data_IF_824228943499
#
_entry.id   IF_824228943499
#
_cell.length_a   1.000
_cell.length_b   1.000
_cell.length_c   1.000
_cell.angle_alpha   90.00
_cell.angle_beta   90.00
_cell.angle_gamma   90.00
#
_symmetry.space_group_name_H-M   'P 1'
#
loop_
_entity.id
_entity.type
_entity.pdbx_description
1 polymer ?
#
# COMPACT_ATOMS: atom_id res chain seq x y z
N UNK A 1 17.89 -31.94 21.89
CA UNK A 1 16.59 -31.16 20.92
C UNK A 1 16.39 -29.69 20.69
N UNK A 2 18.03 -29.33 19.95
CA UNK A 2 17.89 -28.10 19.38
C UNK A 2 18.35 -28.21 17.74
N UNK A 3 17.67 -28.44 16.87
CA UNK A 3 17.61 -28.75 15.85
C UNK A 3 16.77 -27.72 14.95
N UNK A 4 15.85 -27.34 15.43
CA UNK A 4 14.70 -26.42 14.82
C UNK A 4 14.68 -25.52 14.15
N UNK A 5 15.55 -24.67 14.42
CA UNK A 5 15.65 -23.23 14.18
C UNK A 5 16.82 -23.08 12.38
N UNK A 6 18.00 -23.88 12.74
CA UNK A 6 18.80 -23.83 11.45
C UNK A 6 18.02 -24.77 10.17
N UNK A 7 17.09 -25.71 10.15
CA UNK A 7 16.73 -26.46 9.33
C UNK A 7 15.33 -25.03 8.33
N UNK A 8 14.99 -24.59 9.29
CA UNK A 8 13.61 -23.77 8.90
C UNK A 8 14.31 -22.47 8.16
N UNK A 9 15.18 -22.03 8.49
CA UNK A 9 16.23 -20.93 7.84
C UNK A 9 16.66 -21.59 6.90
N UNK A 10 17.17 -22.65 6.42
CA UNK A 10 17.52 -23.04 5.38
C UNK A 10 16.49 -23.11 4.41
N UNK A 11 15.25 -23.77 5.02
CA UNK A 11 14.25 -23.97 3.88
C UNK A 11 13.59 -22.62 3.22
N UNK A 12 13.57 -21.59 4.29
CA UNK A 12 13.29 -20.38 3.69
C UNK A 12 14.55 -19.87 2.50
N UNK A 13 15.26 -20.01 2.81
CA UNK A 13 16.66 -19.53 1.93
C UNK A 13 16.56 -20.22 0.71
N UNK A 14 16.09 -21.56 0.83
CA UNK A 14 16.22 -22.45 -0.72
C UNK A 14 15.30 -22.27 -1.70
N UNK A 15 13.82 -21.78 -0.98
CA UNK A 15 12.34 -21.19 -1.58
C UNK A 15 12.78 -19.78 -1.73
N UNK A 16 13.53 -19.01 -0.94
CA UNK A 16 13.41 -17.68 -2.16
C UNK A 16 14.45 -17.79 -3.02
N UNK A 17 15.34 -18.66 -3.08
CA UNK A 17 16.46 -18.71 -3.90
C UNK A 17 15.51 -18.82 -5.51
N UNK A 18 14.90 -20.44 -5.02
CA UNK A 18 13.78 -20.93 -5.91
C UNK A 18 13.08 -19.74 -6.46
N UNK A 19 12.56 -18.97 -5.79
CA UNK A 19 11.80 -17.95 -6.23
C UNK A 19 12.22 -16.39 -7.12
N UNK A 20 14.08 -16.55 -6.79
CA UNK A 20 14.09 -15.71 -7.60
C UNK A 20 14.67 -15.75 -8.47
N UNK A 21 15.08 -17.05 -8.89
CA UNK A 21 14.71 -17.49 -10.00
C UNK A 21 14.26 -17.69 -10.94
N UNK A 22 12.69 -18.18 -10.47
CA UNK A 22 11.50 -18.06 -11.24
C UNK A 22 11.24 -16.76 -11.75
N UNK A 23 11.44 -15.62 -10.66
CA UNK A 23 11.16 -13.99 -10.84
C UNK A 23 11.97 -13.80 -11.97
N UNK A 24 13.23 -14.09 -12.08
CA UNK A 24 14.40 -13.54 -13.47
C UNK A 24 13.86 -14.78 -14.60
N UNK A 25 13.59 -16.09 -14.72
CA UNK A 25 12.75 -16.64 -15.63
C UNK A 25 11.68 -15.91 -16.28
N UNK A 26 11.11 -15.69 -15.59
CA UNK A 26 9.41 -15.03 -15.77
C UNK A 26 9.78 -13.51 -16.54
N UNK A 27 10.81 -12.80 -16.20
CA UNK A 27 11.40 -11.46 -16.58
C UNK A 27 12.04 -11.54 -17.66
N UNK A 28 12.31 -12.58 -18.31
CA UNK A 28 12.80 -12.98 -19.18
C UNK A 28 14.31 -11.97 -20.03
N UNK A 29 14.68 -12.25 -21.28
CA UNK A 29 15.90 -11.11 -22.10
C UNK A 29 15.63 -10.18 -22.14
N UNK A 30 14.07 -9.37 -22.12
CA UNK A 30 13.14 -8.64 -22.48
C UNK A 30 13.99 -7.19 -22.20
N UNK A 31 14.05 -5.90 -22.50
CA UNK A 31 15.07 -5.05 -22.64
C UNK A 31 14.12 -4.25 -21.11
N UNK A 32 15.13 -4.59 -20.08
CA UNK A 32 15.25 -3.82 -18.79
C UNK A 32 14.73 -2.50 -18.71
N UNK A 33 15.87 -1.73 -19.88
CA UNK A 33 16.12 -0.85 -19.67
C UNK A 33 14.69 0.24 -19.97
N UNK A 34 13.99 -0.10 -21.25
CA UNK A 34 12.97 0.06 -21.17
C UNK A 34 11.70 0.04 -20.40
N UNK A 35 11.55 -1.10 -19.64
CA UNK A 35 10.72 -1.14 -18.67
C UNK A 35 11.16 -0.58 -17.44
N UNK A 36 12.57 0.00 -17.18
CA UNK A 36 12.68 1.19 -16.38
C UNK A 36 12.11 2.79 -16.49
N UNK A 37 12.60 3.25 -17.57
CA UNK A 37 12.06 4.16 -18.03
C UNK A 37 10.63 3.97 -18.19
N UNK A 38 10.30 3.09 -18.49
CA UNK A 38 8.55 3.15 -18.24
C UNK A 38 7.75 3.72 -17.10
N UNK A 39 9.02 2.85 -15.94
CA UNK A 39 7.95 3.45 -14.47
C UNK A 39 8.90 4.78 -14.56
N UNK A 40 9.91 5.06 -14.54
CA UNK A 40 10.55 6.73 -14.45
C UNK A 40 9.20 7.66 -14.84
N UNK A 41 8.35 7.14 -15.91
CA UNK A 41 7.17 8.38 -16.46
C UNK A 41 6.50 8.26 -15.17
N UNK A 42 6.32 7.37 -13.89
CA UNK A 42 5.29 7.65 -12.98
C UNK A 42 6.03 7.87 -11.43
N UNK A 43 6.81 8.27 -11.90
CA UNK A 43 8.01 8.53 -10.68
C UNK A 43 8.36 7.25 -9.60
N UNK A 44 8.53 5.71 -10.14
CA UNK A 44 9.08 4.94 -9.77
C UNK A 44 10.45 4.94 -10.48
N UNK A 45 11.14 5.23 -9.18
CA UNK A 45 12.70 4.99 -9.30
C UNK A 45 13.38 3.21 -8.55
N UNK A 46 13.47 2.27 -9.06
CA UNK A 46 13.74 1.36 -8.34
C UNK A 46 15.78 1.58 -8.38
N UNK A 47 15.92 1.49 -7.00
CA UNK A 47 18.08 1.10 -7.70
C UNK A 47 17.87 -0.57 -8.26
N UNK A 48 17.27 -1.30 -7.75
CA UNK A 48 17.30 -2.76 -8.67
C UNK A 48 15.66 -3.05 -8.64
N UNK A 49 15.58 -3.70 -9.93
CA UNK A 49 14.67 -4.35 -9.88
C UNK A 49 15.03 -5.66 -11.31
N UNK A 50 13.67 -6.28 -11.95
CA UNK A 50 13.49 -7.12 -12.81
C UNK A 50 12.68 -6.73 -13.64
N UNK A 51 11.84 -5.76 -13.60
CA UNK A 51 10.67 -5.52 -14.73
C UNK A 51 10.04 -6.27 -14.72
N UNK A 52 9.38 -6.79 -13.44
CA UNK A 52 8.48 -7.56 -13.61
C UNK A 52 6.85 -6.75 -14.30
N UNK A 53 5.70 -7.24 -14.47
CA UNK A 53 4.35 -6.28 -13.61
C UNK A 53 3.05 -7.55 -13.09
N UNK A 54 2.36 -6.68 -12.39
CA UNK A 54 1.50 -7.29 -11.71
C UNK A 54 0.71 -8.09 -12.06
N UNK A 55 0.08 -8.84 -13.22
CA UNK A 55 0.05 -9.89 -13.33
C UNK A 55 1.03 -11.32 -13.37
N UNK A 56 2.47 -11.15 -13.79
CA UNK A 56 3.68 -11.82 -13.48
C UNK A 56 3.86 -12.03 -12.14
N UNK A 57 4.13 -10.98 -11.17
CA UNK A 57 4.17 -11.27 -9.99
C UNK A 57 2.79 -11.89 -9.19
N UNK A 58 1.81 -11.67 -9.37
CA UNK A 58 0.24 -12.50 -9.11
C UNK A 58 -0.08 -13.54 -9.78
N UNK A 59 1.03 -14.30 -10.25
CA UNK A 59 0.81 -15.67 -10.87
C UNK A 59 1.99 -16.65 -10.27
N UNK A 60 3.44 -15.98 -9.47
CA UNK A 60 4.22 -16.47 -9.08
C UNK A 60 3.56 -16.78 -7.47
N UNK A 61 3.26 -15.72 -6.92
CA UNK A 61 2.55 -15.58 -5.71
C UNK A 61 1.21 -16.47 -5.56
N UNK A 62 0.43 -16.96 -6.24
CA UNK A 62 -0.38 -18.00 -6.15
C UNK A 62 0.09 -19.54 -5.61
N UNK A 63 1.13 -19.88 -5.88
CA UNK A 63 1.60 -21.54 -5.35
C UNK A 63 2.67 -20.69 -4.00
N UNK A 64 2.66 -19.58 -3.45
CA UNK A 64 3.71 -19.37 -2.51
C UNK A 64 2.96 -19.00 -1.14
N UNK A 65 1.82 -18.56 -1.04
CA UNK A 65 0.87 -17.46 -0.23
C UNK A 65 -0.11 -18.62 0.56
N UNK A 66 0.06 -18.44 2.30
CA UNK A 66 0.26 -17.40 2.74
C UNK A 66 1.89 -17.92 3.55
N UNK A 67 2.68 -17.09 3.09
CA UNK A 67 4.63 -17.21 3.80
C UNK A 67 4.94 -16.25 4.15
N UNK A 68 4.32 -15.88 6.00
CA UNK A 68 5.28 -14.83 6.21
C UNK A 68 7.09 -14.68 6.59
N UNK A 69 7.60 -15.81 6.53
CA UNK A 69 8.85 -15.98 6.08
C UNK A 69 9.54 -15.66 5.47
N UNK A 70 9.29 -16.69 3.93
CA UNK A 70 9.47 -15.50 2.83
C UNK A 70 9.22 -14.64 2.44
N UNK A 71 7.92 -13.82 2.86
CA UNK A 71 7.90 -12.90 2.42
C UNK A 71 9.08 -11.77 2.72
N UNK A 72 9.38 -11.94 4.16
CA UNK A 72 10.21 -11.09 4.82
C UNK A 72 11.59 -11.51 4.33
N UNK A 73 11.86 -12.36 3.53
CA UNK A 73 13.68 -12.85 2.81
C UNK A 73 13.62 -12.19 1.57
N UNK A 74 11.94 -11.91 0.93
CA UNK A 74 11.99 -11.15 -0.42
C UNK A 74 12.00 -9.69 0.30
N UNK A 75 11.61 -9.20 0.95
CA UNK A 75 11.43 -7.60 1.27
C UNK A 75 13.09 -7.46 1.43
N UNK A 76 13.81 -8.29 2.12
CA UNK A 76 15.19 -8.11 2.61
C UNK A 76 16.18 -7.82 1.36
N UNK A 77 15.62 -8.61 0.23
CA UNK A 77 16.45 -8.20 -1.45
C UNK A 77 16.85 -7.05 -1.85
N UNK A 78 16.11 -5.86 -1.30
CA UNK A 78 15.84 -5.03 -1.83
C UNK A 78 15.22 -4.79 -3.35
N UNK A 79 14.61 -5.77 -3.74
CA UNK A 79 14.82 -5.95 -5.57
C UNK A 79 13.24 -5.09 -5.26
N UNK A 80 13.01 -4.50 -6.32
CA UNK A 80 11.45 -3.63 -6.13
C UNK A 80 10.37 -4.42 -6.51
N UNK A 81 10.68 -5.60 -7.45
CA UNK A 81 9.47 -6.75 -8.05
C UNK A 81 9.47 -7.90 -6.85
N UNK A 82 10.55 -8.18 -5.83
CA UNK A 82 10.43 -9.27 -4.84
C UNK A 82 9.47 -8.21 -3.93
N UNK A 83 9.92 -7.16 -3.53
CA UNK A 83 9.16 -6.43 -2.17
C UNK A 83 7.55 -6.08 -2.60
N UNK A 84 7.48 -6.29 -4.09
CA UNK A 84 5.39 -6.14 -4.52
C UNK A 84 5.35 -7.45 -4.32
N UNK A 85 6.15 -8.70 -4.67
CA UNK A 85 5.63 -10.34 -4.32
C UNK A 85 5.55 -10.68 -2.81
N UNK A 86 6.37 -9.44 -2.34
CA UNK A 86 6.56 -9.63 -0.67
C UNK A 86 5.12 -9.92 -0.09
N UNK A 87 4.26 -8.45 -0.86
CA UNK A 87 2.98 -8.20 -0.18
C UNK A 87 2.52 -9.22 -0.77
N UNK A 88 2.41 -9.79 -1.67
CA UNK A 88 1.06 -10.88 -2.76
C UNK A 88 1.38 -12.40 -1.75
N UNK A 89 2.67 -12.40 -1.23
CA UNK A 89 2.87 -13.87 -0.44
C UNK A 89 2.90 -13.91 1.06
N UNK A 90 2.93 -12.31 1.82
CA UNK A 90 3.33 -12.04 3.28
C UNK A 90 1.21 -13.20 3.51
N UNK A 91 1.44 -13.13 5.12
CA UNK A 91 0.22 -13.60 6.24
C UNK A 91 -0.04 -12.51 6.61
N UNK A 92 -1.48 -12.51 6.27
CA UNK A 92 -1.72 -10.80 7.74
C UNK A 92 -2.27 -10.91 8.75
N UNK A 93 -2.59 -12.81 9.21
CA UNK A 93 -2.44 -13.38 10.43
C UNK A 93 -0.85 -12.77 11.39
N UNK A 94 0.13 -13.65 10.60
CA UNK A 94 1.40 -13.95 11.07
C UNK A 94 2.40 -12.28 11.03
N UNK A 95 1.66 -11.31 10.15
CA UNK A 95 2.91 -9.83 9.89
C UNK A 95 2.77 -9.37 11.45
N UNK A 96 3.81 -8.97 11.79
CA UNK A 96 3.94 -7.81 13.28
C UNK A 96 3.65 -6.49 13.07
N UNK A 97 3.28 -5.92 14.01
CA UNK A 97 3.69 -3.81 13.70
C UNK A 97 5.20 -3.69 13.49
N UNK A 98 6.15 -4.41 14.29
CA UNK A 98 7.22 -3.82 14.10
C UNK A 98 7.69 -4.67 12.59
N UNK A 99 7.43 -5.25 11.70
CA UNK A 99 7.39 -5.53 10.01
C UNK A 99 6.91 -4.95 9.38
N UNK A 100 5.70 -4.19 10.03
CA UNK A 100 5.22 -3.22 9.14
C UNK A 100 5.68 -2.03 9.14
N UNK A 101 6.20 -1.58 10.36
CA UNK A 101 6.50 -0.54 10.97
C UNK A 101 7.95 0.00 10.08
N UNK A 102 9.14 -1.28 9.97
CA UNK A 102 10.35 -1.33 9.27
C UNK A 102 10.17 -1.64 7.21
N UNK A 103 8.74 -1.87 7.10
CA UNK A 103 8.83 -1.98 5.76
C UNK A 103 7.89 -0.84 5.57
N UNK A 104 7.29 0.00 5.87
CA UNK A 104 6.86 1.59 5.42
C UNK A 104 8.17 2.55 5.32
N UNK A 105 9.34 2.17 6.28
CA UNK A 105 10.15 2.79 6.21
C UNK A 105 11.27 3.35 5.09
N UNK A 106 10.75 1.42 4.51
CA UNK A 106 11.88 1.16 3.35
C UNK A 106 11.09 1.58 2.34
N UNK A 107 10.14 2.41 2.30
CA UNK A 107 9.25 2.73 0.94
C UNK A 107 9.82 3.84 0.50
N UNK A 108 10.46 3.41 -1.69
CA UNK A 108 11.04 4.44 -1.64
C UNK A 108 9.92 4.50 -3.34
N UNK A 109 8.75 4.41 -2.96
CA UNK A 109 7.84 4.43 -4.39
C UNK A 109 6.41 4.25 -3.70
N UNK A 110 6.05 4.92 -4.88
CA UNK A 110 3.86 5.16 -4.50
C UNK A 110 3.58 3.52 -4.35
N UNK A 111 4.03 2.86 -5.77
CA UNK A 111 3.50 1.25 -6.05
C UNK A 111 3.64 0.49 -5.29
N UNK A 112 4.91 0.25 -4.91
CA UNK A 112 5.57 -1.01 -3.53
C UNK A 112 4.91 -0.65 -1.78
N UNK A 113 4.68 0.63 -2.12
CA UNK A 113 3.36 1.11 -0.67
C UNK A 113 2.26 0.96 -1.07
N UNK A 114 1.26 0.78 -2.14
CA UNK A 114 -0.09 0.37 -2.44
C UNK A 114 0.00 -1.23 -2.03
N UNK A 115 1.17 -1.51 -2.99
CA UNK A 115 0.89 -3.02 -3.00
C UNK A 115 0.79 -3.52 -1.66
N UNK A 116 1.84 -3.04 -0.66
CA UNK A 116 1.92 -3.50 0.76
C UNK A 116 0.34 -2.97 1.61
N UNK A 117 -0.15 -1.79 1.17
CA UNK A 117 -0.85 -1.62 1.77
C UNK A 117 -2.86 -2.33 1.57
N UNK A 118 -2.82 -2.47 -0.10
CA UNK A 118 -3.84 -2.84 -0.47
C UNK A 118 -3.49 -4.59 -0.23
N UNK A 119 -2.60 -5.26 -0.24
CA UNK A 119 -2.36 -6.50 -0.21
C UNK A 119 -2.22 -7.48 1.10
N UNK A 120 -1.66 -6.69 1.88
CA UNK A 120 -1.43 -7.43 3.69
C UNK A 120 -1.75 -6.64 4.57
N UNK A 121 -0.99 -5.25 4.23
CA UNK A 121 -1.79 -4.14 5.72
C UNK A 121 -2.93 -4.07 5.63
N UNK A 122 -4.10 -3.97 4.77
CA UNK A 122 -5.43 -3.63 5.21
C UNK A 122 -6.22 -5.06 5.53
N UNK A 123 -5.01 -6.18 5.95
CA UNK A 123 -6.11 -7.43 6.54
C UNK A 123 -5.64 -7.81 7.55
N UNK A 124 -4.42 -7.18 7.99
CA UNK A 124 -3.65 -7.33 9.37
C UNK A 124 -4.71 -6.55 10.67
N UNK A 125 -4.54 -7.21 11.56
CA UNK A 125 -5.25 -6.85 12.65
C UNK A 125 -4.95 -5.37 13.58
N UNK A 126 -3.66 -4.93 12.86
CA UNK A 126 -3.50 -3.79 13.50
C UNK A 126 -3.22 -2.61 12.21
N UNK A 127 -3.93 -3.17 11.16
CA UNK A 127 -4.24 -1.97 10.46
C UNK A 127 -4.12 -0.65 10.68
N UNK A 128 -5.80 -0.44 11.64
CA UNK A 128 -6.39 0.85 12.12
C UNK A 128 -5.02 1.66 13.00
N UNK A 129 -4.33 0.70 13.83
CA UNK A 129 -3.49 1.17 14.62
C UNK A 129 -2.62 1.84 14.47
N UNK A 130 -1.87 1.35 12.90
CA UNK A 130 -0.89 1.59 12.54
C UNK A 130 -1.13 2.77 11.28
N UNK A 131 -2.32 2.81 10.99
CA UNK A 131 -2.65 4.36 10.62
C UNK A 131 -2.70 5.51 11.27
N UNK A 132 -3.19 5.46 12.52
CA UNK A 132 -3.05 6.85 13.31
C UNK A 132 -1.33 7.21 13.66
N UNK A 133 -0.51 5.64 13.54
CA UNK A 133 1.10 6.40 13.82
C UNK A 133 1.75 6.79 12.89
N UNK A 134 1.17 6.04 11.39
CA UNK A 134 1.91 6.64 10.05
C UNK A 134 1.39 7.92 9.99
N UNK A 135 0.38 8.52 9.92
CA UNK A 135 -0.65 9.61 9.44
C UNK A 135 0.36 10.38 9.82
N UNK A 136 0.99 10.62 11.40
CA UNK A 136 1.75 11.75 11.84
C UNK A 136 3.42 12.06 11.73
N UNK A 137 3.73 10.86 11.05
CA UNK A 137 5.05 10.90 10.55
C UNK A 137 5.21 12.02 9.26
N UNK A 138 7.04 12.59 9.23
CA UNK A 138 6.60 13.30 7.76
C UNK A 138 7.38 12.74 6.82
N UNK A 139 7.34 11.86 6.60
CA UNK A 139 8.25 10.42 5.54
C UNK A 139 6.97 10.78 5.00
N UNK A 140 7.48 10.71 3.52
CA UNK A 140 6.08 10.91 2.29
C UNK A 140 5.48 9.43 2.32
N UNK A 141 6.71 8.53 1.97
CA UNK A 141 5.67 7.26 1.75
C UNK A 141 5.26 6.69 3.34
N UNK A 142 5.53 6.75 4.10
CA UNK A 142 5.23 6.49 5.39
C UNK A 142 3.68 7.44 5.51
N UNK A 143 3.14 8.69 5.50
CA UNK A 143 2.04 9.17 5.73
C UNK A 143 1.68 8.72 4.55
N UNK A 144 1.95 8.11 3.09
CA UNK A 144 1.11 7.49 2.09
C UNK A 144 0.52 6.76 2.54
N UNK A 145 1.20 5.76 3.11
CA UNK A 145 0.83 4.50 3.51
C UNK A 145 -0.56 4.62 4.36
N UNK A 146 -0.28 5.45 5.55
CA UNK A 146 -1.87 5.56 6.34
C UNK A 146 -2.81 5.56 5.24
N UNK A 147 -2.86 6.98 4.22
CA UNK A 147 -4.41 6.99 3.80
C UNK A 147 -4.21 6.27 2.40
N UNK A 148 -3.24 5.19 1.69
CA UNK A 148 -3.61 3.73 0.89
C UNK A 148 -4.22 2.93 1.55
N UNK A 149 -3.58 2.99 3.11
CA UNK A 149 -4.64 1.64 3.94
C UNK A 149 -5.90 1.61 4.10
N UNK A 150 -6.25 3.13 4.22
CA UNK A 150 -7.53 3.23 4.61
C UNK A 150 -9.06 3.20 2.98
N UNK A 151 -7.86 3.71 2.34
CA UNK A 151 -8.03 3.04 1.35
C UNK A 151 -8.80 1.72 0.58
N UNK A 152 -7.65 0.99 0.99
CA UNK A 152 -7.66 -0.49 1.03
C UNK A 152 -8.82 -1.01 1.89
N UNK A 153 -9.00 -0.51 2.94
CA UNK A 153 -9.84 -0.78 3.73
C UNK A 153 -11.52 -0.70 3.41
N UNK A 154 -11.56 0.90 2.39
CA UNK A 154 -12.63 0.92 2.51
C UNK A 154 -13.14 0.11 1.58
N UNK A 155 -12.08 -0.55 0.65
CA UNK A 155 -12.56 -1.06 -0.70
C UNK A 155 -13.18 -2.66 0.24
N UNK A 156 -12.05 -3.14 0.60
CA UNK A 156 -12.28 -4.81 1.03
C UNK A 156 -12.40 -5.31 2.12
N UNK A 157 -12.69 -4.23 3.35
CA UNK A 157 -12.92 -4.80 4.52
C UNK A 157 -14.78 -4.25 4.61
N UNK A 158 -15.43 -5.32 3.88
CA UNK A 158 -16.83 -5.22 3.73
C UNK A 158 -17.59 -5.09 5.12
N UNK A 159 -17.14 -6.21 6.01
CA UNK A 159 -17.77 -6.48 7.30
C UNK A 159 -17.87 -4.87 8.54
N UNK A 160 -16.53 -4.34 8.15
CA UNK A 160 -16.58 -3.16 8.80
C UNK A 160 -17.47 -2.21 8.88
N UNK A 161 -17.65 -1.68 10.06
CA UNK A 161 -18.52 -0.63 10.85
C UNK A 161 -18.38 0.65 9.85
N UNK A 162 -19.49 1.54 9.53
CA UNK A 162 -19.49 2.84 8.72
C UNK A 162 -18.80 4.04 10.20
N UNK A 163 -18.95 3.58 11.27
CA UNK A 163 -18.08 4.15 12.49
C UNK A 163 -16.59 4.41 12.19
N UNK A 164 -16.34 3.52 11.94
CA UNK A 164 -14.91 3.66 11.70
C UNK A 164 -13.87 4.26 10.57
N UNK A 165 -14.70 4.47 9.28
CA UNK A 165 -14.69 5.33 8.65
C UNK A 165 -14.87 6.56 8.53
N UNK A 166 -16.68 6.96 9.64
CA UNK A 166 -16.14 8.41 9.89
C UNK A 166 -15.43 8.71 11.03
N UNK A 167 -14.91 7.87 11.62
CA UNK A 167 -13.72 8.63 12.74
C UNK A 167 -12.46 8.80 11.94
N UNK A 168 -12.35 8.34 10.75
CA UNK A 168 -11.20 8.44 10.05
C UNK A 168 -11.11 10.07 8.82
N UNK A 169 -12.42 10.33 8.64
CA UNK A 169 -12.48 11.33 7.94
C UNK A 169 -11.33 12.91 8.58
N UNK A 170 -11.94 13.06 10.24
CA UNK A 170 -11.07 14.00 10.92
C UNK A 170 -9.50 13.48 10.39
N UNK A 171 -8.96 12.73 10.06
CA UNK A 171 -7.45 12.24 9.52
C UNK A 171 -7.17 13.09 8.47
N UNK A 172 -8.33 12.79 7.62
CA UNK A 172 -8.04 13.15 5.99
C UNK A 172 -7.95 15.07 5.96
N UNK A 173 -9.26 15.16 6.94
CA UNK A 173 -9.41 16.81 6.83
C UNK A 173 -7.84 17.32 7.82
N UNK A 174 -7.17 16.81 8.59
CA UNK A 174 -6.09 17.59 9.16
C UNK A 174 -4.31 17.62 8.28
N UNK A 175 -4.75 16.40 7.20
CA UNK A 175 -3.58 16.35 6.21
C UNK A 175 -3.93 16.39 4.89
N UNK A 176 -4.86 17.05 4.72
CA UNK A 176 -5.50 17.18 3.09
C UNK A 176 -4.19 19.10 2.48
N UNK A 177 -3.96 19.49 3.81
CA UNK A 177 -2.74 20.67 3.14
C UNK A 177 -1.56 19.84 3.10
N UNK A 178 -1.19 18.68 3.04
CA UNK A 178 -0.12 18.08 2.39
C UNK A 178 0.30 18.51 0.95
N UNK A 179 0.98 19.24 0.42
CA UNK A 179 1.29 19.31 -0.93
C UNK A 179 1.94 18.38 -1.54
N UNK A 180 2.76 17.32 -0.91
CA UNK A 180 3.57 16.41 -1.41
C UNK A 180 2.72 15.61 -2.62
N UNK A 181 3.27 15.63 -3.33
CA UNK A 181 2.15 14.68 -4.80
C UNK A 181 1.86 13.17 -4.65
N UNK A 182 2.53 12.21 -3.48
CA UNK A 182 2.33 11.10 -3.61
C UNK A 182 0.81 10.78 -2.10
N UNK A 183 1.40 12.10 -0.98
CA UNK A 183 0.29 12.68 0.21
C UNK A 183 -0.94 12.78 -0.27
N UNK A 184 -0.55 13.69 -1.05
CA UNK A 184 -2.08 14.45 -1.65
C UNK A 184 -3.13 13.49 -2.38
N UNK A 185 -2.54 13.03 -3.39
CA UNK A 185 -3.06 11.92 -3.84
C UNK A 185 -3.84 10.56 -3.24
N UNK A 186 -3.11 10.09 -2.15
CA UNK A 186 -3.60 9.12 -1.21
C UNK A 186 -4.89 9.38 -0.37
N UNK A 187 -4.64 10.84 0.13
CA UNK A 187 -5.15 11.48 1.20
C UNK A 187 -6.83 11.70 0.39
N UNK A 188 -6.62 12.12 -1.21
CA UNK A 188 -7.89 11.86 -1.88
C UNK A 188 -8.28 10.66 -2.23
N UNK A 189 -7.39 9.62 -2.31
CA UNK A 189 -8.41 8.06 -2.67
C UNK A 189 -8.76 7.82 -1.29
N UNK A 190 -8.30 8.16 -0.09
CA UNK A 190 -9.02 7.90 0.58
C UNK A 190 -10.37 8.09 0.91
N UNK A 191 -10.13 9.38 0.98
CA UNK A 191 -11.84 10.61 0.99
C UNK A 191 -12.77 9.86 -0.19
N UNK A 192 -12.22 9.29 -1.47
CA UNK A 192 -13.22 9.39 -2.04
C UNK A 192 -13.76 7.53 -2.00
N UNK A 193 -12.91 6.87 -1.67
CA UNK A 193 -13.10 5.34 -1.03
C UNK A 193 -13.98 5.35 -0.26
N UNK A 194 -13.93 5.82 1.27
CA UNK A 194 -14.89 6.01 2.20
C UNK A 194 -16.65 6.31 1.12
N UNK A 195 -16.47 7.22 0.82
CA UNK A 195 -18.08 7.54 0.57
C UNK A 195 -18.37 7.16 -0.58
N UNK A 196 -17.35 5.92 -1.19
CA UNK A 196 -18.14 5.06 -2.35
C UNK A 196 -18.82 3.27 -1.37
N UNK A 197 -18.28 3.40 -0.33
CA UNK A 197 -19.11 2.40 0.28
C UNK A 197 -20.62 2.38 0.26
N UNK A 198 -21.33 3.23 0.64
CA UNK A 198 -22.66 3.49 0.79
C UNK A 198 -23.37 4.97 1.06
N UNK A 199 -24.42 5.03 0.82
CA UNK A 199 -25.00 7.03 0.61
C UNK A 199 -24.54 7.58 1.99
N UNK A 200 -24.71 7.03 3.20
CA UNK A 200 -24.41 7.67 4.63
C UNK A 200 -22.86 8.37 4.82
N UNK A 201 -22.09 7.65 4.41
CA UNK A 201 -20.45 7.57 3.95
C UNK A 201 -19.98 8.34 3.21
N UNK A 202 -21.09 8.35 2.08
CA UNK A 202 -21.18 9.49 0.58
C UNK A 202 -21.26 10.88 1.18
N UNK A 203 -22.53 10.95 1.82
CA UNK A 203 -22.92 12.51 2.25
C UNK A 203 -22.14 12.88 3.20
N UNK A 204 -21.52 12.04 4.81
CA UNK A 204 -20.19 12.20 5.25
C UNK A 204 -18.90 12.58 4.32
N UNK A 205 -18.79 11.88 3.23
CA UNK A 205 -17.54 12.36 2.75
C UNK A 205 -17.67 13.70 1.87
N UNK A 206 -18.74 13.94 1.35
CA UNK A 206 -18.72 14.91 0.57
C UNK A 206 -19.10 16.66 1.32
N UNK A 207 -19.53 16.38 2.96
CA UNK A 207 -19.17 17.34 4.09
C UNK A 207 -18.00 17.17 4.38
N UNK A 208 -17.51 16.50 4.36
CA UNK A 208 -15.70 16.20 4.63
C UNK A 208 -14.83 17.50 3.65
N UNK A 209 -15.23 16.72 2.42
CA UNK A 209 -14.57 17.39 0.86
C UNK A 209 -15.13 19.30 1.10
N UNK A 210 -16.14 19.75 1.39
CA UNK A 210 -16.25 21.13 1.73
C UNK A 210 -15.68 21.26 2.84
N UNK A 211 -15.19 21.28 3.94
CA UNK A 211 -14.49 21.62 5.18
C UNK A 211 -12.98 21.14 5.21
N UNK A 212 -12.32 20.63 3.95
CA UNK A 212 -11.47 20.36 3.59
C UNK A 212 -11.12 21.77 2.27
N UNK A 213 -11.74 22.54 1.91
CA UNK A 213 -11.60 23.06 0.72
C UNK A 213 -11.72 24.17 1.43
N UNK A 214 -12.25 24.73 2.64
CA UNK A 214 -12.60 25.96 3.17
C UNK A 214 -11.48 26.90 3.68
N UNK A 215 -10.34 26.01 3.97
CA UNK A 215 -8.94 26.76 4.15
C UNK A 215 -7.97 27.10 3.05
N UNK A 216 -8.29 26.55 2.19
CA UNK A 216 -8.25 27.29 0.65
C UNK A 216 -6.50 27.09 -0.06
N UNK A 217 -5.65 26.10 0.78
CA UNK A 217 -4.66 26.13 0.32
C UNK A 217 -4.67 24.86 -0.88
N UNK A 218 -3.75 25.12 -1.96
CA UNK A 218 -3.12 24.45 -3.37
C UNK A 218 -3.96 23.06 -3.13
N UNK A 219 -3.20 22.28 -2.41
CA UNK A 219 -3.03 20.27 -2.00
C UNK A 219 -4.93 20.37 -1.79
N UNK A 220 -5.53 21.49 -0.72
CA UNK A 220 -7.16 21.05 -0.35
C UNK A 220 -7.94 21.17 -1.24
N UNK A 221 -7.73 22.58 -1.89
CA UNK A 221 -8.78 22.61 -2.94
C UNK A 221 -8.69 21.81 -3.83
N UNK A 222 -7.74 21.20 -4.61
CA UNK A 222 -7.81 20.21 -5.55
C UNK A 222 -8.41 18.36 -5.22
N UNK A 223 -7.96 18.22 -3.70
CA UNK A 223 -8.61 17.09 -3.26
C UNK A 223 -10.07 17.35 -3.16
N UNK A 224 -10.78 18.62 -2.62
CA UNK A 224 -11.84 19.10 -2.58
C UNK A 224 -12.74 18.99 -3.48
N UNK A 225 -11.73 19.39 -4.99
CA UNK A 225 -12.69 19.33 -5.85
C UNK A 225 -12.94 17.69 -7.13
N UNK A 226 -11.51 16.96 -6.64
CA UNK A 226 -11.97 15.86 -7.02
C UNK A 226 -12.30 14.70 -6.67
N UNK A 227 -12.48 14.80 -5.45
CA UNK A 227 -13.35 14.40 -4.32
C UNK A 227 -14.56 14.67 -4.46
N UNK A 228 -15.33 16.26 -4.73
CA UNK A 228 -16.65 16.41 -4.95
C UNK A 228 -17.38 15.97 -6.15
N UNK A 229 -16.38 16.38 -7.31
CA UNK A 229 -16.29 15.50 -8.67
C UNK A 229 -17.36 14.06 -8.95
N UNK A 230 -16.16 13.12 -8.20
CA UNK A 230 -16.50 12.28 -8.52
C UNK A 230 -17.67 11.56 -7.58
N UNK A 231 -17.95 11.99 -6.04
CA UNK A 231 -18.74 11.79 -5.29
C UNK A 231 -19.97 11.84 -5.77
N UNK A 232 -20.54 13.48 -6.12
CA UNK A 232 -21.55 13.83 -6.37
C UNK A 232 -21.98 13.37 -8.13
N UNK A 233 -21.36 12.84 -8.97
CA UNK A 233 -21.63 11.86 -9.74
C UNK A 233 -21.92 10.01 -9.52
N UNK A 234 -22.21 10.27 -8.54
CA UNK A 234 -22.84 8.75 -8.31
C UNK A 234 -24.06 8.95 -7.11
N UNK A 235 -24.43 10.35 -6.80
CA UNK A 235 -25.46 10.87 -6.08
C UNK A 235 -27.09 10.19 -6.71
#
# INVERSE_FOLDING_TARGET
MISTGADSENKVANVLKLTLREMRRVAGTGDLQARIEGMERFGIRPKRALGLNTPQLRAIARGLRPNQPLAEALWETGIHDARTLASLVGDPAAITRSTMDRWVRDFASWDVCDACCCNLFDKSPYAWSQIRKWAKRNDEYVRRAAFATIAALAVHDKAAEDRVFLDALPLIEQYAFDDRNFVKKAVNWALRNIGKRNSELRVAAIACAGRVRAPGTSPARWIAADALRDLRARA
#
